data_IF_615677561546
#
_entry.id   IF_615677561546
#
_cell.length_a   1.000
_cell.length_b   1.000
_cell.length_c   1.000
_cell.angle_alpha   90.00
_cell.angle_beta   90.00
_cell.angle_gamma   90.00
#
_symmetry.space_group_name_H-M   'P 1'
#
loop_
_entity.id
_entity.type
_entity.pdbx_description
1 polymer ?
#
# COMPACT_ATOMS: atom_id res chain seq x y z
N UNK A 1 -9.22 5.42 7.98
CA UNK A 1 -8.40 4.05 7.49
C UNK A 1 -7.34 4.51 6.65
N UNK A 2 -6.21 3.79 7.26
CA UNK A 2 -5.32 4.04 5.95
C UNK A 2 -5.23 3.18 4.87
N UNK A 3 -4.43 3.45 3.98
CA UNK A 3 -4.02 2.64 2.74
C UNK A 3 -3.06 1.25 3.21
N UNK A 4 -2.72 1.16 4.67
CA UNK A 4 -1.42 0.28 5.25
C UNK A 4 -2.60 -0.99 5.50
N UNK A 5 -4.03 -0.33 6.50
CA UNK A 5 -5.02 -1.11 7.06
C UNK A 5 -5.57 -1.16 5.78
N UNK A 6 -6.12 -1.06 4.71
CA UNK A 6 -7.34 -1.92 3.42
C UNK A 6 -6.29 -2.68 3.43
N UNK A 7 -5.09 -2.83 2.95
CA UNK A 7 -4.26 -3.81 2.33
C UNK A 7 -4.17 -4.71 3.12
N UNK A 8 -3.65 -4.79 4.78
CA UNK A 8 -4.07 -5.53 5.84
C UNK A 8 -5.49 -6.49 5.86
N UNK A 9 -6.75 -5.45 5.76
CA UNK A 9 -7.96 -6.17 5.85
C UNK A 9 -7.99 -7.12 4.91
N UNK A 10 -7.73 -6.89 3.74
CA UNK A 10 -7.95 -7.43 2.30
C UNK A 10 -7.25 -8.57 2.19
N UNK A 11 -5.64 -8.50 3.11
CA UNK A 11 -4.94 -9.72 2.88
C UNK A 11 -5.85 -10.98 3.89
N UNK A 12 -6.02 -9.87 5.15
CA UNK A 12 -6.30 -10.93 6.26
C UNK A 12 -7.58 -11.71 5.81
N UNK A 13 -8.46 -11.01 4.69
CA UNK A 13 -10.27 -11.66 4.67
C UNK A 13 -9.79 -12.92 3.62
N UNK A 14 -8.66 -12.89 2.68
CA UNK A 14 -7.98 -13.40 1.57
C UNK A 14 -7.22 -14.74 2.49
N UNK A 15 -7.27 -14.96 3.88
CA UNK A 15 -6.28 -15.59 5.06
C UNK A 15 -4.94 -15.72 4.32
N UNK A 16 -4.72 -14.82 3.40
CA UNK A 16 -2.67 -14.59 2.93
C UNK A 16 -2.36 -14.57 4.30
N UNK A 17 -1.02 -15.01 4.19
CA UNK A 17 0.25 -14.17 4.77
C UNK A 17 0.77 -13.48 3.90
N UNK A 18 1.65 -12.61 4.78
CA UNK A 18 2.71 -11.59 3.84
C UNK A 18 3.50 -11.83 3.23
N UNK A 19 3.98 -13.34 3.47
CA UNK A 19 4.64 -14.40 2.57
C UNK A 19 4.04 -14.50 1.02
N UNK A 20 2.77 -15.47 1.21
CA UNK A 20 2.15 -15.62 0.24
C UNK A 20 1.85 -14.56 -0.56
N UNK A 21 1.54 -13.40 -0.21
CA UNK A 21 0.88 -12.13 -0.93
C UNK A 21 2.63 -11.33 -1.62
N UNK A 22 3.64 -11.45 -1.02
CA UNK A 22 5.35 -11.27 -1.50
C UNK A 22 5.50 -11.88 -3.06
N UNK A 23 4.75 -13.31 -2.68
CA UNK A 23 5.14 -14.33 -3.69
C UNK A 23 4.34 -14.25 -4.61
N UNK A 24 2.89 -13.94 -5.12
CA UNK A 24 1.95 -13.63 -6.17
C UNK A 24 2.63 -12.07 -6.48
N UNK A 25 2.58 -11.60 -5.99
CA UNK A 25 2.87 -9.97 -6.30
C UNK A 25 4.52 -9.38 -6.94
N UNK A 26 5.52 -10.79 -7.00
CA UNK A 26 6.74 -10.36 -6.68
C UNK A 26 7.23 -9.23 -5.72
N UNK A 27 6.59 -8.56 -5.05
CA UNK A 27 7.13 -7.57 -4.00
C UNK A 27 7.60 -8.08 -2.77
N UNK A 28 8.63 -7.57 -2.46
CA UNK A 28 9.44 -7.69 -1.58
C UNK A 28 8.69 -8.48 0.13
N UNK A 29 8.45 -8.80 0.85
CA UNK A 29 7.96 -9.34 1.91
C UNK A 29 8.24 -7.76 2.80
N UNK A 30 9.48 -7.24 3.25
CA UNK A 30 9.86 -6.15 3.74
C UNK A 30 8.91 -4.83 3.90
N UNK A 31 9.01 -4.61 1.97
CA UNK A 31 7.78 -3.92 1.66
C UNK A 31 6.25 -4.21 1.57
N UNK A 32 5.96 -5.46 1.48
CA UNK A 32 4.56 -5.42 2.06
C UNK A 32 4.20 -4.93 3.76
N UNK A 33 5.66 -5.38 4.73
CA UNK A 33 5.04 -4.67 5.30
C UNK A 33 5.19 -3.38 6.14
N UNK A 34 6.44 -2.65 5.74
CA UNK A 34 5.89 -1.53 5.33
C UNK A 34 4.70 -0.96 5.08
N UNK A 35 4.63 -1.01 4.18
CA UNK A 35 3.49 -0.85 3.05
C UNK A 35 1.69 -0.67 4.03
N UNK A 36 1.81 -2.01 4.78
CA UNK A 36 1.08 -2.33 5.91
C UNK A 36 0.83 -1.08 7.20
N UNK A 37 2.00 -0.90 7.74
CA UNK A 37 2.29 0.23 8.52
C UNK A 37 2.14 1.43 7.98
N UNK A 38 2.13 1.53 6.73
CA UNK A 38 2.26 3.30 6.39
C UNK A 38 3.55 3.57 6.47
N UNK A 39 4.48 3.13 6.20
CA UNK A 39 6.00 3.70 6.08
C UNK A 39 6.78 3.28 4.61
N UNK A 40 6.02 4.13 4.04
CA UNK A 40 6.75 4.77 2.68
C UNK A 40 7.99 5.16 2.37
N UNK A 41 9.01 5.67 3.49
CA UNK A 41 10.22 6.32 3.29
C UNK A 41 11.26 5.45 2.10
N UNK A 42 10.98 3.80 2.21
CA UNK A 42 11.42 2.98 1.86
C UNK A 42 11.51 2.72 0.33
N UNK A 43 10.68 3.84 0.04
CA UNK A 43 10.20 3.05 -1.45
C UNK A 43 10.25 3.88 -2.63
N UNK A 44 11.01 5.17 -2.01
CA UNK A 44 11.58 5.76 -3.07
C UNK A 44 11.20 6.56 -4.06
N UNK A 45 9.89 6.96 -3.05
CA UNK A 45 8.81 8.19 -3.98
C UNK A 45 7.66 7.40 -3.97
N UNK A 46 6.69 8.71 -4.05
CA UNK A 46 5.52 8.39 -4.02
C UNK A 46 4.65 7.12 -5.37
N UNK A 47 5.32 8.05 -6.64
CA UNK A 47 5.34 7.57 -7.78
C UNK A 47 5.28 5.63 -8.14
N UNK A 48 6.47 5.26 -7.25
CA UNK A 48 7.16 3.58 -6.80
C UNK A 48 5.38 2.88 -6.18
N UNK A 49 5.47 3.91 -4.90
CA UNK A 49 4.40 3.51 -3.81
C UNK A 49 3.01 3.23 -4.59
N UNK A 50 2.56 3.99 -5.07
CA UNK A 50 1.29 4.16 -6.21
C UNK A 50 1.16 2.62 -6.98
N UNK A 51 2.43 2.56 -7.77
CA UNK A 51 2.60 1.42 -8.84
C UNK A 51 2.35 0.09 -7.78
N UNK A 52 2.74 0.13 -6.73
CA UNK A 52 3.03 -0.91 -6.26
C UNK A 52 1.64 -1.42 -5.53
N UNK A 53 0.74 -0.56 -5.32
CA UNK A 53 -0.37 -0.13 -4.54
C UNK A 53 -1.66 -0.87 -5.90
N UNK A 54 -1.49 -0.28 -7.05
CA UNK A 54 -1.96 -1.34 -7.83
C UNK A 54 -1.96 -2.38 -8.35
N UNK A 55 -0.37 -3.24 -7.92
CA UNK A 55 -0.34 -4.76 -8.19
C UNK A 55 -1.02 -4.97 -7.19
N UNK A 56 -0.60 -4.57 -5.69
CA UNK A 56 -1.13 -5.41 -4.42
C UNK A 56 -2.97 -5.65 -4.91
N UNK A 57 -3.75 -4.23 -5.15
CA UNK A 57 -5.35 -4.42 -5.28
C UNK A 57 -5.77 -5.58 -6.05
N UNK A 58 -4.56 -5.75 -7.29
CA UNK A 58 -5.51 -6.94 -8.33
C UNK A 58 -5.26 -7.76 -8.04
N UNK A 59 -3.89 -7.92 -6.69
CA UNK A 59 -3.80 -9.46 -6.15
C UNK A 59 -5.18 -9.82 -5.12
N UNK A 60 -5.57 -8.80 -4.26
CA UNK A 60 -6.37 -8.61 -3.52
C UNK A 60 -7.70 -8.11 -3.63
N UNK A 61 -7.80 -8.52 -4.75
CA UNK A 61 -9.29 -8.05 -5.50
C UNK A 61 -10.20 -6.59 -5.13
N UNK A 62 -9.45 -5.60 -4.98
CA UNK A 62 -9.65 -3.92 -4.64
C UNK A 62 -9.31 -3.53 -5.88
N UNK A 63 -10.23 -2.59 -5.49
CA UNK A 63 -10.01 -1.34 -7.23
C UNK A 63 -8.29 -0.78 -7.03
N UNK A 64 -7.50 -1.12 -8.04
CA UNK A 64 -6.09 -0.32 -8.05
C UNK A 64 -6.15 0.89 -8.25
N UNK A 65 -7.35 1.68 -8.71
CA UNK A 65 -7.58 3.04 -8.68
C UNK A 65 -7.89 3.61 -7.54
N UNK A 66 -8.95 3.28 -6.82
CA UNK A 66 -9.24 3.73 -5.71
C UNK A 66 -8.41 3.53 -4.61
N UNK A 67 -7.35 2.39 -4.63
CA UNK A 67 -6.17 2.62 -3.84
C UNK A 67 -5.21 3.40 -3.70
N UNK A 68 -4.85 3.28 -5.27
CA UNK A 68 -3.69 4.43 -5.46
C UNK A 68 -4.29 5.91 -4.79
N UNK A 69 -5.43 6.35 -5.27
CA UNK A 69 -6.11 7.50 -5.33
C UNK A 69 -5.99 7.83 -3.57
N UNK A 70 -6.59 7.23 -2.61
CA UNK A 70 -6.54 6.60 -1.15
C UNK A 70 -4.98 7.26 -0.25
N UNK A 71 -4.34 6.64 -1.21
CA UNK A 71 -2.71 7.16 -0.61
C UNK A 71 -2.32 8.59 -1.29
N UNK A 72 -2.81 9.01 -2.26
CA UNK A 72 -2.65 10.13 -2.65
C UNK A 72 -3.35 11.24 -1.92
N UNK A 73 -4.45 10.96 -1.21
CA UNK A 73 -5.37 11.94 -0.80
C UNK A 73 -4.16 12.11 1.02
N UNK A 74 -3.89 10.41 1.35
CA UNK A 74 -3.47 10.70 2.40
C UNK A 74 -1.76 11.43 2.38
N UNK A 75 -1.05 10.78 1.28
CA UNK A 75 0.06 11.90 1.35
C UNK A 75 0.08 13.78 1.52
N UNK A 76 -1.40 13.50 0.51
CA UNK A 76 -1.32 14.89 0.46
C UNK A 76 -1.57 16.29 1.85
N UNK A 77 -1.89 14.98 2.57
CA UNK A 77 -2.58 15.75 3.78
C UNK A 77 -1.37 15.83 4.87
N UNK A 78 -0.17 15.29 4.78
CA UNK A 78 1.44 15.47 5.24
C UNK A 78 2.40 16.58 4.43
N UNK A 79 2.21 16.94 3.40
CA UNK A 79 2.91 17.60 2.60
C UNK A 79 2.10 19.58 2.85
N UNK A 80 1.05 19.86 3.44
CA UNK A 80 0.51 20.59 3.91
C UNK A 80 0.77 21.26 5.08
N UNK A 81 1.20 20.12 5.81
CA UNK A 81 1.48 20.46 7.77
C UNK A 81 2.70 20.96 7.63
N UNK A 82 4.07 21.11 7.12
CA UNK A 82 5.33 21.39 7.33
C UNK A 82 5.51 22.17 6.43
N UNK A 83 4.91 23.34 6.26
CA UNK A 83 4.74 24.69 5.44
C UNK A 83 4.16 26.32 6.41
N UNK A 84 4.54 25.79 7.74
CA UNK A 84 4.54 26.75 9.04
C UNK A 84 5.14 26.56 9.97
#
# INVERSE_FOLDING_TARGET
MSVGDTVKSARMALNLSTADLAASTKIRESMLVALEADDFDSFGGAVYVRGHLKVLANCLGLDPEGLAAEFGATQSQLSDVERY
#
